data_IF_327990893208
#
_entry.id   IF_327990893208
#
_cell.length_a   1.000
_cell.length_b   1.000
_cell.length_c   1.000
_cell.angle_alpha   90.00
_cell.angle_beta   90.00
_cell.angle_gamma   90.00
#
_symmetry.space_group_name_H-M   'P 1'
#
loop_
_entity.id
_entity.type
_entity.pdbx_description
1 polymer ?
#
# COMPACT_ATOMS: atom_id res chain seq x y z
N UNK A 1 -11.02 -10.02 -51.68
CA UNK A 1 -11.17 -10.00 -50.31
C UNK A 1 -12.14 -8.51 -50.25
N UNK A 2 -13.61 -8.55 -49.56
CA UNK A 2 -13.89 -7.25 -49.64
C UNK A 2 -14.36 -7.09 -48.35
N UNK A 3 -13.76 -5.59 -47.96
CA UNK A 3 -13.48 -5.23 -46.36
C UNK A 3 -15.07 -4.86 -46.47
N UNK A 4 -15.05 -5.12 -44.41
CA UNK A 4 -16.66 -4.70 -44.11
C UNK A 4 -16.96 -3.18 -44.39
N UNK A 5 -18.10 -2.85 -44.91
CA UNK A 5 -18.70 -1.35 -45.68
C UNK A 5 -18.62 -0.35 -44.23
N UNK A 6 -18.37 -1.00 -42.70
CA UNK A 6 -18.51 -0.11 -41.96
C UNK A 6 -17.42 -0.03 -41.06
N UNK A 7 -16.09 0.45 -41.52
CA UNK A 7 -15.08 0.79 -40.61
C UNK A 7 -14.95 2.19 -40.93
N UNK A 8 -14.80 2.54 -39.80
CA UNK A 8 -14.70 4.46 -39.26
C UNK A 8 -13.41 4.63 -39.63
N UNK A 9 -13.34 5.86 -40.59
CA UNK A 9 -11.98 6.50 -41.16
C UNK A 9 -10.78 6.96 -40.01
N UNK A 10 -11.03 6.79 -38.26
CA UNK A 10 -10.29 6.79 -37.79
C UNK A 10 -10.31 6.07 -36.23
N UNK A 11 -9.37 4.57 -36.88
CA UNK A 11 -9.77 3.65 -35.91
C UNK A 11 -9.48 3.81 -34.64
N UNK A 12 -10.83 4.09 -33.87
CA UNK A 12 -11.12 3.67 -32.56
C UNK A 12 -11.56 2.53 -32.56
N UNK A 13 -11.38 1.32 -32.56
CA UNK A 13 -12.63 -0.14 -32.05
C UNK A 13 -13.12 0.73 -30.92
N UNK A 14 -14.70 -0.89 -31.01
CA UNK A 14 -15.41 -0.21 -29.92
C UNK A 14 -14.97 -0.56 -28.83
N UNK A 15 -14.47 0.17 -27.45
CA UNK A 15 -14.00 -0.54 -26.57
C UNK A 15 -15.16 -1.73 -25.94
N UNK A 16 -14.48 -2.93 -25.45
CA UNK A 16 -15.23 -3.88 -25.29
C UNK A 16 -15.71 -4.24 -24.43
N UNK A 17 -17.37 -4.77 -24.33
CA UNK A 17 -18.29 -4.51 -23.20
C UNK A 17 -17.39 -4.48 -21.43
N UNK A 18 -16.60 -5.54 -21.14
CA UNK A 18 -15.51 -5.17 -20.18
C UNK A 18 -15.11 -3.95 -20.47
N UNK A 19 -14.36 -3.00 -20.91
CA UNK A 19 -13.68 -1.49 -20.95
C UNK A 19 -14.90 -0.98 -20.14
N UNK A 20 -16.41 -0.76 -21.00
CA UNK A 20 -17.14 0.02 -20.47
C UNK A 20 -17.86 -0.34 -18.97
N UNK A 21 -18.17 -1.81 -18.36
CA UNK A 21 -18.52 -1.38 -17.25
C UNK A 21 -17.29 -1.35 -16.78
N UNK A 22 -15.89 -1.31 -16.78
CA UNK A 22 -15.05 -1.17 -16.16
C UNK A 22 -14.84 0.62 -15.99
N UNK A 23 -14.69 1.32 -16.95
CA UNK A 23 -15.03 2.87 -16.99
C UNK A 23 -16.27 3.25 -15.81
N UNK A 24 -17.61 2.48 -16.16
CA UNK A 24 -18.70 3.05 -15.52
C UNK A 24 -18.54 2.64 -13.93
N UNK A 25 -17.51 1.71 -13.46
CA UNK A 25 -17.73 1.55 -12.15
C UNK A 25 -16.32 2.88 -11.84
N UNK A 26 -15.47 2.76 -12.21
CA UNK A 26 -14.33 3.70 -11.75
C UNK A 26 -15.43 5.53 -11.77
N UNK A 27 -16.39 5.64 -12.95
CA UNK A 27 -16.67 6.88 -12.53
C UNK A 27 -18.27 6.93 -11.55
N UNK A 28 -18.03 6.20 -10.55
CA UNK A 28 -18.59 6.39 -8.97
C UNK A 28 -18.17 7.13 -8.43
N UNK A 29 -16.60 7.04 -8.11
CA UNK A 29 -15.38 7.60 -7.21
C UNK A 29 -15.25 9.06 -7.48
N UNK A 30 -15.68 9.98 -7.15
CA UNK A 30 -14.87 11.13 -7.63
C UNK A 30 -14.28 11.94 -7.03
N UNK A 31 -12.79 12.47 -7.29
CA UNK A 31 -11.74 12.50 -7.02
C UNK A 31 -12.02 13.18 -5.24
N UNK A 32 -13.04 14.10 -5.06
CA UNK A 32 -12.96 14.51 -3.59
C UNK A 32 -13.73 13.37 -3.11
N UNK A 33 -13.88 12.90 -3.38
CA UNK A 33 -14.55 11.14 -2.36
C UNK A 33 -13.36 10.50 -1.87
N UNK A 34 -12.72 10.29 -3.10
CA UNK A 34 -11.53 9.47 -2.52
C UNK A 34 -10.37 10.24 -1.89
N UNK A 35 -10.16 11.29 -1.61
CA UNK A 35 -9.45 12.10 -0.52
C UNK A 35 -10.16 12.23 0.50
N UNK A 36 -11.10 12.76 0.62
CA UNK A 36 -12.27 12.92 1.39
C UNK A 36 -11.98 11.40 2.79
N UNK A 37 -12.32 10.29 1.87
CA UNK A 37 -11.96 8.86 2.32
C UNK A 37 -10.47 9.13 3.07
N UNK A 38 -9.78 9.15 2.36
CA UNK A 38 -8.56 8.97 2.63
C UNK A 38 -8.21 9.82 3.97
N UNK A 39 -8.27 10.88 3.56
CA UNK A 39 -7.72 12.23 4.80
C UNK A 39 -8.24 11.84 6.45
N UNK A 40 -9.57 11.52 6.32
CA UNK A 40 -10.89 11.55 7.20
C UNK A 40 -10.23 9.84 7.98
N UNK A 41 -10.10 8.98 6.97
CA UNK A 41 -9.69 7.99 7.33
C UNK A 41 -8.46 8.13 8.58
N UNK A 42 -7.52 8.84 8.08
CA UNK A 42 -5.86 9.27 8.31
C UNK A 42 -5.94 10.17 9.18
N UNK A 43 -6.81 11.53 9.45
CA UNK A 43 -7.20 11.62 10.69
C UNK A 43 -7.23 11.27 11.87
N UNK A 44 -8.45 10.00 11.49
CA UNK A 44 -9.08 9.36 12.59
C UNK A 44 -8.23 8.28 13.23
N UNK A 45 -7.09 7.81 12.40
CA UNK A 45 -5.89 6.67 12.90
C UNK A 45 -4.79 7.61 13.76
N UNK A 46 -4.62 8.94 12.87
CA UNK A 46 -3.64 9.94 14.17
C UNK A 46 -4.19 9.88 15.20
N UNK A 47 -5.74 10.59 15.25
CA UNK A 47 -6.73 10.72 16.68
C UNK A 47 -6.24 9.35 17.76
N UNK A 48 -6.72 8.18 17.24
CA UNK A 48 -6.69 6.90 18.00
C UNK A 48 -5.38 6.55 18.25
N UNK A 49 -4.68 6.94 17.49
CA UNK A 49 -3.31 6.17 18.10
C UNK A 49 -2.84 7.41 19.16
N UNK A 50 -2.70 8.49 18.90
CA UNK A 50 -2.60 9.58 19.92
C UNK A 50 -3.42 9.23 21.12
N UNK A 51 -4.11 9.11 21.62
CA UNK A 51 -5.24 8.63 22.34
C UNK A 51 -4.91 7.34 23.29
N UNK A 52 -4.86 6.18 22.20
CA UNK A 52 -4.30 5.63 23.09
C UNK A 52 -2.78 5.44 23.12
N UNK A 53 -1.96 6.39 23.00
CA UNK A 53 -0.31 6.45 23.43
C UNK A 53 -1.12 6.99 24.99
N UNK A 54 -1.37 8.41 24.87
CA UNK A 54 -1.56 9.12 25.95
C UNK A 54 -2.42 8.42 27.01
N UNK A 55 -3.34 7.46 26.80
CA UNK A 55 -3.86 6.85 27.99
C UNK A 55 -2.80 5.26 28.47
N UNK A 56 -2.21 5.48 27.53
CA UNK A 56 -0.97 3.86 28.39
C UNK A 56 -0.30 4.86 29.14
N UNK A 57 -0.34 5.97 29.88
CA UNK A 57 0.21 6.64 30.88
C UNK A 57 1.94 7.05 30.30
N UNK A 58 2.50 6.90 29.14
CA UNK A 58 3.92 6.68 28.69
C UNK A 58 3.72 8.70 27.95
N UNK A 59 2.92 9.30 28.06
CA UNK A 59 2.89 10.67 27.85
C UNK A 59 3.47 11.40 29.04
N UNK A 60 3.12 10.98 30.43
CA UNK A 60 3.53 11.84 31.43
C UNK A 60 4.41 11.70 32.81
N UNK A 61 5.22 10.37 32.20
CA UNK A 61 5.81 9.50 33.17
C UNK A 61 7.60 9.48 33.27
N UNK A 62 7.92 9.85 31.90
CA UNK A 62 8.97 9.64 31.44
C UNK A 62 9.58 11.05 30.27
N UNK A 63 10.28 12.17 30.83
CA UNK A 63 10.83 12.77 30.18
C UNK A 63 12.29 12.33 30.37
N UNK A 64 13.12 11.96 29.83
CA UNK A 64 14.77 11.67 29.69
C UNK A 64 14.93 9.98 29.54
N UNK A 65 13.94 9.19 30.20
CA UNK A 65 14.41 7.70 29.44
C UNK A 65 13.75 7.51 28.19
N UNK A 66 14.32 5.93 27.23
CA UNK A 66 13.56 5.92 26.19
C UNK A 66 12.21 5.14 27.02
N UNK A 67 11.52 5.98 25.69
CA UNK A 67 9.98 4.92 26.49
C UNK A 67 10.48 4.03 25.30
N UNK A 68 10.22 2.26 26.73
CA UNK A 68 9.88 1.38 26.01
C UNK A 68 8.38 0.50 25.94
N UNK A 69 8.24 1.15 24.29
CA UNK A 69 6.94 0.58 24.30
C UNK A 69 6.38 -0.39 24.49
N UNK A 70 4.74 -0.63 25.14
CA UNK A 70 4.14 -1.66 25.82
C UNK A 70 4.22 -2.71 23.97
N UNK A 71 4.58 -3.97 24.43
CA UNK A 71 4.55 -5.21 23.27
C UNK A 71 3.55 -5.08 22.60
N UNK A 72 1.93 -4.63 23.23
CA UNK A 72 0.95 -4.62 22.41
C UNK A 72 0.76 -3.79 21.61
N UNK A 73 1.12 -2.39 22.32
CA UNK A 73 1.39 -1.19 21.35
C UNK A 73 1.63 -1.30 19.60
N UNK A 74 2.29 -2.28 19.08
CA UNK A 74 2.58 -2.55 17.75
C UNK A 74 0.71 -2.59 17.24
N UNK A 75 0.07 -3.95 17.72
CA UNK A 75 -1.16 -4.33 17.40
C UNK A 75 -2.25 -3.56 17.59
N UNK A 76 -2.76 -3.11 18.66
CA UNK A 76 -2.99 -1.42 18.58
C UNK A 76 -2.95 -0.82 17.93
N UNK A 77 -1.83 0.18 17.60
CA UNK A 77 -1.22 1.18 16.49
C UNK A 77 -1.95 0.64 15.15
N UNK A 78 -1.24 -0.83 14.65
CA UNK A 78 -2.14 -1.25 13.71
C UNK A 78 -3.71 -0.93 13.28
N UNK A 79 -4.29 -1.80 14.61
CA UNK A 79 -5.94 -1.36 14.15
C UNK A 79 -6.42 -0.15 14.50
N UNK A 80 -5.96 0.75 15.02
CA UNK A 80 -5.81 2.09 14.98
C UNK A 80 -5.75 2.80 13.62
N UNK A 81 -4.80 2.41 13.03
CA UNK A 81 -4.53 3.02 11.98
C UNK A 81 -5.43 2.33 10.71
N UNK A 82 -5.87 0.83 10.61
CA UNK A 82 -6.36 0.02 9.81
C UNK A 82 -7.66 0.57 9.73
N UNK A 83 -8.54 0.16 11.02
CA UNK A 83 -9.89 0.35 11.25
C UNK A 83 -10.65 1.23 10.64
N UNK A 84 -9.85 2.29 10.75
CA UNK A 84 -10.85 3.44 9.93
C UNK A 84 -11.11 3.13 8.24
N UNK A 85 -10.17 2.73 7.91
CA UNK A 85 -10.04 3.04 6.45
C UNK A 85 -10.90 1.82 5.99
N UNK A 86 -10.68 0.22 6.92
CA UNK A 86 -11.91 -0.26 6.45
C UNK A 86 -12.98 -0.18 6.51
N UNK A 87 -13.43 0.77 7.57
CA UNK A 87 -15.09 0.64 7.98
C UNK A 87 -15.03 1.59 6.76
N UNK A 88 -14.80 3.07 6.18
CA UNK A 88 -14.52 3.88 5.57
C UNK A 88 -14.79 3.35 3.94
N UNK A 89 -14.41 2.08 3.74
CA UNK A 89 -14.08 1.67 2.01
C UNK A 89 -15.01 0.88 2.74
N UNK A 90 -15.68 0.28 3.39
CA UNK A 90 -16.78 -0.64 3.24
C UNK A 90 -18.19 0.35 3.54
N UNK A 91 -18.69 1.67 3.94
CA UNK A 91 -19.33 2.65 4.01
C UNK A 91 -19.70 3.05 2.33
N UNK A 92 -17.73 3.56 2.01
CA UNK A 92 -18.08 4.07 1.10
C UNK A 92 -18.17 2.70 -0.65
N UNK A 93 -18.37 1.41 -0.35
CA UNK A 93 -19.01 1.07 -1.23
C UNK A 93 -20.43 0.94 -1.12
N UNK A 94 -20.82 0.96 0.16
CA UNK A 94 -22.06 0.69 0.25
C UNK A 94 -23.19 2.21 -0.25
N UNK A 95 -22.15 2.88 0.18
CA UNK A 95 -22.84 4.69 -0.64
C UNK A 95 -22.61 5.11 -1.92
N UNK A 96 -21.51 5.03 -2.17
CA UNK A 96 -21.11 5.30 -3.38
C UNK A 96 -21.04 4.38 -4.60
N UNK A 97 -20.62 3.30 -3.97
CA UNK A 97 -20.01 2.24 -5.06
C UNK A 97 -21.29 1.04 -5.62
N UNK A 98 -21.07 -0.23 -5.06
CA UNK A 98 -21.97 -1.12 -5.93
C UNK A 98 -22.82 -2.03 -4.71
N UNK A 99 -22.43 -1.71 -3.82
CA UNK A 99 -22.29 -2.51 -2.21
C UNK A 99 -21.64 -4.31 -2.75
N UNK A 100 -20.78 -3.96 -3.54
CA UNK A 100 -19.80 -5.00 -3.45
C UNK A 100 -18.64 -4.65 -3.38
N UNK A 101 -18.53 -5.22 -2.32
CA UNK A 101 -16.90 -4.15 -1.58
C UNK A 101 -15.43 -5.06 -2.52
N UNK A 102 -15.92 -6.41 -2.96
CA UNK A 102 -14.54 -6.87 -3.80
C UNK A 102 -14.49 -6.67 -5.32
N UNK A 103 -15.91 -6.27 -5.75
CA UNK A 103 -15.87 -5.44 -7.09
C UNK A 103 -15.35 -4.34 -7.31
N UNK A 104 -15.96 -3.64 -6.08
CA UNK A 104 -15.46 -1.83 -6.19
C UNK A 104 -13.82 -1.55 -5.70
N UNK A 105 -13.45 -2.83 -4.88
CA UNK A 105 -11.92 -2.36 -4.68
C UNK A 105 -11.08 -3.60 -5.64
N UNK A 106 -11.74 -3.78 -6.28
CA UNK A 106 -10.58 -4.95 -7.56
C UNK A 106 -10.19 -6.18 -7.05
N UNK A 107 -10.61 -6.67 -5.50
CA UNK A 107 -10.24 -7.86 -4.81
C UNK A 107 -10.53 -9.17 -5.48
N UNK A 108 -9.51 -9.59 -6.79
CA UNK A 108 -9.87 -10.93 -6.90
C UNK A 108 -8.52 -11.48 -6.78
N UNK A 109 -8.53 -12.98 -6.99
CA UNK A 109 -7.53 -13.84 -6.95
C UNK A 109 -7.86 -14.98 -7.99
N UNK A 110 -6.11 -15.31 -9.07
CA UNK A 110 -5.93 -15.94 -9.59
C UNK A 110 -4.84 -16.58 -8.89
N UNK A 111 -4.33 -18.33 -9.72
CA UNK A 111 -3.45 -18.47 -9.38
C UNK A 111 -1.85 -17.58 -10.43
N UNK A 112 -1.99 -17.19 -11.71
CA UNK A 112 -0.98 -16.48 -12.12
C UNK A 112 -0.59 -15.58 -10.89
N UNK A 113 -1.71 -14.69 -9.97
CA UNK A 113 -0.69 -13.68 -9.35
C UNK A 113 0.09 -14.05 -8.22
N UNK A 114 0.13 -15.59 -7.73
CA UNK A 114 1.10 -16.05 -7.55
C UNK A 114 2.98 -15.70 -7.80
N UNK A 115 2.89 -15.06 -9.22
CA UNK A 115 3.74 -14.80 -10.01
C UNK A 115 4.06 -13.52 -8.93
N UNK A 116 3.55 -12.61 -8.27
CA UNK A 116 3.68 -11.96 -7.09
C UNK A 116 5.20 -12.37 -6.18
N UNK A 117 5.01 -13.44 -6.27
CA UNK A 117 6.10 -14.29 -4.86
C UNK A 117 7.55 -12.98 -5.49
N UNK A 118 8.36 -14.02 -6.80
CA UNK A 118 8.94 -13.35 -7.59
C UNK A 118 9.69 -11.64 -7.05
N UNK A 119 8.54 -11.26 -7.73
CA UNK A 119 8.11 -10.45 -8.22
C UNK A 119 8.85 -9.26 -6.63
N UNK A 120 7.83 -9.46 -5.77
CA UNK A 120 8.32 -9.20 -4.34
C UNK A 120 9.57 -9.68 -3.88
N UNK A 121 9.93 -10.42 -4.10
CA UNK A 121 11.67 -11.08 -3.75
C UNK A 121 12.32 -10.11 -4.42
N UNK A 122 12.52 -10.50 -5.49
CA UNK A 122 13.31 -9.50 -5.96
C UNK A 122 13.32 -7.95 -6.52
N UNK A 123 11.87 -7.61 -6.00
CA UNK A 123 12.19 -5.93 -5.49
C UNK A 123 12.89 -5.54 -4.19
N UNK A 124 12.65 -6.74 -3.20
CA UNK A 124 13.39 -6.72 -2.03
C UNK A 124 14.36 -6.54 -2.12
N UNK A 125 15.09 -7.34 -2.52
CA UNK A 125 16.59 -7.87 -2.80
C UNK A 125 17.42 -6.76 -3.70
N UNK A 126 17.05 -6.42 -5.11
CA UNK A 126 17.78 -5.97 -5.55
C UNK A 126 17.30 -4.53 -6.08
N UNK A 127 16.02 -4.53 -6.16
CA UNK A 127 15.51 -3.28 -6.63
C UNK A 127 15.68 -1.92 -6.00
N UNK A 128 15.50 -2.14 -4.34
CA UNK A 128 14.97 -1.59 -3.30
C UNK A 128 17.05 -0.99 -2.98
N UNK A 129 17.77 -1.90 -3.52
CA UNK A 129 19.20 -1.54 -3.05
C UNK A 129 19.94 -1.08 -4.40
N UNK A 130 19.46 -0.99 -5.33
CA UNK A 130 19.70 -0.37 -6.88
C UNK A 130 19.21 0.79 -6.53
N UNK A 131 18.02 0.79 -6.09
CA UNK A 131 17.14 2.41 -6.50
C UNK A 131 17.97 3.18 -5.28
N UNK A 132 18.24 2.77 -4.74
CA UNK A 132 18.48 3.51 -2.77
C UNK A 132 20.15 3.72 -2.95
N UNK A 133 20.99 3.25 -3.88
CA UNK A 133 22.40 3.54 -3.96
C UNK A 133 22.95 4.38 -4.26
N UNK A 134 22.64 5.17 -5.72
CA UNK A 134 22.59 6.61 -6.12
C UNK A 134 22.17 7.55 -4.92
N UNK A 135 21.34 7.43 -4.23
CA UNK A 135 21.30 8.46 -3.02
C UNK A 135 21.79 8.19 -1.71
N UNK A 136 22.69 7.02 -1.39
CA UNK A 136 23.70 6.91 -0.23
C UNK A 136 24.59 7.19 -1.00
N UNK A 137 25.15 7.29 -2.04
CA UNK A 137 26.29 8.06 -2.35
C UNK A 137 26.25 9.57 -2.58
N UNK A 138 25.38 10.07 -2.57
CA UNK A 138 25.26 11.73 -3.08
C UNK A 138 25.09 12.15 -1.96
N UNK A 139 24.08 11.72 -0.45
CA UNK A 139 23.50 12.56 0.13
C UNK A 139 23.62 11.50 1.49
N UNK A 140 25.09 10.93 1.83
CA UNK A 140 25.29 9.75 2.87
C UNK A 140 24.67 10.10 4.60
N UNK A 141 24.52 11.28 4.63
CA UNK A 141 24.25 11.94 6.18
C UNK A 141 22.47 11.69 5.82
N UNK A 142 22.22 11.57 4.75
CA UNK A 142 20.36 11.67 4.92
C UNK A 142 19.51 10.50 4.44
N UNK A 143 20.83 9.58 3.52
CA UNK A 143 20.65 7.89 3.08
C UNK A 143 21.50 7.22 3.70
N UNK A 144 21.84 7.07 5.25
CA UNK A 144 22.40 6.13 5.62
C UNK A 144 21.41 4.71 5.89
N UNK A 145 22.06 3.40 5.32
CA UNK A 145 21.14 1.83 5.55
C UNK A 145 21.20 2.14 7.00
N UNK A 146 21.71 2.33 7.49
CA UNK A 146 21.76 1.58 9.10
C UNK A 146 20.58 2.37 9.95
N UNK A 147 20.13 3.16 9.27
CA UNK A 147 18.62 3.90 9.67
C UNK A 147 17.36 3.07 9.60
N UNK A 148 17.36 2.42 8.09
CA UNK A 148 16.04 1.37 7.93
C UNK A 148 16.65 0.37 8.57
N UNK A 149 17.94 -0.22 8.60
CA UNK A 149 17.83 -1.40 9.19
C UNK A 149 17.77 -1.33 10.99
N UNK A 150 18.03 -0.50 11.28
CA UNK A 150 17.86 0.04 13.08
C UNK A 150 16.50 -0.48 13.57
N UNK A 151 15.62 0.21 12.57
CA UNK A 151 13.75 0.41 12.94
C UNK A 151 13.58 -1.16 12.90
N UNK A 152 13.87 -1.86 11.27
CA UNK A 152 13.60 -3.36 10.94
C UNK A 152 13.96 -4.57 12.19
N UNK A 153 15.20 -3.94 12.90
CA UNK A 153 16.00 -4.93 13.98
C UNK A 153 15.50 -4.41 15.17
N UNK A 154 14.79 -2.96 15.85
CA UNK A 154 14.37 -2.69 16.75
C UNK A 154 12.60 -3.57 16.54
N UNK A 155 11.98 -3.67 15.74
CA UNK A 155 10.48 -4.03 15.45
C UNK A 155 10.92 -5.82 15.64
N UNK A 156 11.96 -6.14 15.13
CA UNK A 156 12.15 -7.69 15.68
C UNK A 156 12.64 -7.98 16.58
N UNK A 157 13.66 -7.42 17.33
CA UNK A 157 13.82 -7.62 18.48
C UNK A 157 13.04 -7.66 19.82
N UNK A 158 11.92 -6.81 19.43
CA UNK A 158 10.90 -6.49 20.61
C UNK A 158 9.93 -7.37 20.77
N UNK A 159 10.17 -8.11 19.78
CA UNK A 159 8.49 -9.18 19.23
C UNK A 159 9.46 -10.82 19.51
N UNK A 160 9.03 -10.97 20.63
CA UNK A 160 9.32 -12.72 20.96
C UNK A 160 8.17 -13.08 21.33
N UNK A 161 8.03 -14.64 21.48
CA UNK A 161 7.21 -15.23 21.57
C UNK A 161 5.41 -14.68 20.59
N UNK A 162 4.84 -15.08 21.58
CA UNK A 162 3.39 -14.57 20.66
C UNK A 162 3.79 -13.29 20.19
N UNK A 163 4.04 -12.23 20.48
CA UNK A 163 4.27 -11.15 19.53
C UNK A 163 5.33 -11.08 18.73
N UNK A 164 5.90 -11.91 18.48
CA UNK A 164 6.51 -12.27 16.91
C UNK A 164 5.86 -13.28 16.02
N UNK A 165 4.34 -13.73 16.41
CA UNK A 165 3.25 -14.07 15.65
C UNK A 165 2.47 -12.67 15.34
N UNK A 166 2.19 -11.52 16.34
CA UNK A 166 1.61 -10.63 15.89
C UNK A 166 2.83 -9.89 15.05
N UNK A 167 3.52 -9.74 15.22
CA UNK A 167 4.68 -8.93 13.80
C UNK A 167 4.07 -9.37 12.61
N UNK A 168 4.51 -10.96 12.74
CA UNK A 168 4.19 -11.14 11.48
C UNK A 168 2.56 -11.06 10.39
N UNK A 169 1.85 -11.49 11.54
CA UNK A 169 0.38 -11.47 11.22
C UNK A 169 0.42 -9.66 11.22
N UNK A 170 0.83 -8.51 11.87
CA UNK A 170 0.90 -7.08 11.26
C UNK A 170 1.18 -6.64 9.60
N UNK A 171 2.53 -7.15 9.99
CA UNK A 171 3.79 -6.60 8.86
C UNK A 171 3.59 -7.76 7.72
N UNK A 172 3.68 -8.20 7.22
CA UNK A 172 3.70 -9.53 6.38
C UNK A 172 2.36 -9.63 5.67
N UNK A 173 1.59 -9.63 6.38
CA UNK A 173 -0.07 -9.88 5.88
C UNK A 173 -1.34 -8.51 5.85
N UNK A 174 -1.13 -8.04 7.42
CA UNK A 174 -2.15 -7.12 7.44
C UNK A 174 -1.89 -5.85 6.74
N UNK A 175 -0.87 -5.35 7.13
CA UNK A 175 -0.18 -4.01 6.18
C UNK A 175 -0.28 -4.58 4.47
N UNK A 176 0.25 -5.14 3.80
CA UNK A 176 0.03 -5.26 2.43
C UNK A 176 -1.21 -5.34 1.90
N UNK A 177 -2.38 -6.16 2.48
CA UNK A 177 -3.72 -5.90 2.27
C UNK A 177 -4.15 -4.72 2.43
N UNK A 178 -4.61 -4.41 3.64
CA UNK A 178 -4.59 -3.00 3.68
C UNK A 178 -4.08 -1.70 2.81
N UNK A 179 -2.91 -1.88 2.48
CA UNK A 179 -2.51 -0.44 1.79
C UNK A 179 -2.68 -1.03 0.20
N UNK A 180 -2.51 -2.28 -0.14
CA UNK A 180 -3.01 -2.12 -1.45
C UNK A 180 -4.56 -2.08 -1.92
N UNK A 181 -5.71 -2.52 -0.65
CA UNK A 181 -6.97 -1.68 -0.66
C UNK A 181 -7.14 -0.53 -0.99
N UNK A 182 -6.58 0.56 -0.32
CA UNK A 182 -6.33 1.83 0.45
C UNK A 182 -6.14 2.54 -1.10
N UNK A 183 -4.57 2.02 -1.63
CA UNK A 183 -4.08 2.78 -2.70
C UNK A 183 -4.10 2.31 -3.90
N UNK A 184 -3.99 0.72 -4.18
CA UNK A 184 -4.34 0.26 -5.61
C UNK A 184 -6.04 0.05 -6.02
N UNK A 185 -6.44 -0.30 -4.95
CA UNK A 185 -7.86 -0.41 -4.79
C UNK A 185 -8.89 1.18 -5.05
N UNK A 186 -9.18 1.66 -3.69
CA UNK A 186 -9.49 3.16 -3.55
C UNK A 186 -9.13 4.23 -4.37
N UNK A 187 -7.30 4.74 -4.08
CA UNK A 187 -6.87 5.80 -5.39
C UNK A 187 -6.18 5.38 -6.56
N UNK A 188 -5.50 4.47 -7.05
CA UNK A 188 -5.10 4.25 -8.16
C UNK A 188 -6.32 3.81 -8.84
N UNK A 189 -7.04 3.22 -8.48
CA UNK A 189 -8.07 1.99 -9.11
C UNK A 189 -9.47 3.09 -9.85
N UNK A 190 -9.38 4.06 -8.71
CA UNK A 190 -10.51 5.25 -9.40
C UNK A 190 -9.95 6.44 -9.65
N UNK A 191 -9.06 6.89 -9.24
CA UNK A 191 -8.87 8.42 -10.29
C UNK A 191 -7.93 7.79 -11.87
N UNK A 192 -7.75 6.34 -12.02
CA UNK A 192 -7.36 6.18 -13.95
C UNK A 192 -9.13 6.31 -14.46
N UNK A 193 -9.67 6.33 -13.56
CA UNK A 193 -11.22 7.02 -14.33
C UNK A 193 -11.33 8.52 -14.43
N UNK A 194 -10.52 9.09 -13.86
CA UNK A 194 -10.94 10.27 -13.93
C UNK A 194 -9.54 11.30 -14.66
N UNK A 195 -8.23 10.47 -14.34
CA UNK A 195 -7.01 11.09 -15.34
C UNK A 195 -6.21 9.66 -15.60
N UNK A 196 -5.35 10.13 -16.54
CA UNK A 196 -4.60 9.18 -17.56
C UNK A 196 -3.98 7.94 -16.27
N UNK A 197 -4.11 6.93 -16.98
CA UNK A 197 -3.79 5.57 -15.71
C UNK A 197 -1.79 5.90 -15.13
N UNK A 198 -0.95 6.13 -16.03
CA UNK A 198 0.23 6.37 -15.76
C UNK A 198 0.34 7.52 -14.91
N UNK A 199 -0.24 8.16 -14.84
CA UNK A 199 -0.48 9.47 -13.69
C UNK A 199 -1.13 9.27 -12.83
N UNK A 200 -2.24 8.28 -12.65
CA UNK A 200 -2.63 7.61 -11.16
C UNK A 200 -1.57 6.78 -10.62
N UNK A 201 -1.55 6.00 -11.50
CA UNK A 201 -0.19 4.74 -10.98
C UNK A 201 0.97 5.98 -10.17
N UNK A 202 1.60 6.73 -11.12
CA UNK A 202 2.68 7.57 -10.26
C UNK A 202 2.39 8.58 -8.91
N UNK A 203 1.11 9.18 -8.93
CA UNK A 203 0.53 9.74 -7.94
C UNK A 203 0.43 8.95 -7.14
N UNK A 204 -0.33 8.31 -7.11
CA UNK A 204 -0.36 6.91 -5.72
C UNK A 204 1.32 6.19 -5.16
N UNK A 205 1.95 6.10 -6.18
CA UNK A 205 2.58 5.50 -5.97
C UNK A 205 4.05 6.46 -4.85
N UNK A 206 3.86 7.93 -5.42
CA UNK A 206 4.33 9.32 -4.37
C UNK A 206 3.30 9.44 -3.32
N UNK A 207 2.29 8.53 -3.08
CA UNK A 207 1.33 9.59 -1.94
C UNK A 207 2.06 8.05 -1.10
N UNK A 208 1.57 6.74 -1.64
CA UNK A 208 2.09 5.85 -0.98
C UNK A 208 3.64 5.80 0.05
N UNK A 209 4.83 6.59 -0.95
CA UNK A 209 5.96 6.36 -0.47
C UNK A 209 6.17 7.94 0.87
N UNK A 210 5.35 8.83 0.21
CA UNK A 210 5.15 10.44 1.20
C UNK A 210 4.66 9.59 2.62
N UNK A 211 3.85 9.06 3.00
CA UNK A 211 3.11 9.02 3.93
C UNK A 211 3.74 8.40 5.22
N UNK A 212 4.95 7.92 4.60
CA UNK A 212 5.50 7.05 5.59
C UNK A 212 7.13 8.14 6.09
N UNK A 213 6.70 9.09 5.84
CA UNK A 213 7.61 10.47 6.53
C UNK A 213 9.18 10.04 6.87
N UNK A 214 9.62 9.09 6.27
CA UNK A 214 11.03 9.00 5.85
C UNK A 214 11.68 8.87 4.96
N UNK A 215 12.69 10.19 5.09
CA UNK A 215 13.41 10.30 3.73
C UNK A 215 14.15 9.02 3.17
N UNK A 216 15.08 8.34 3.97
CA UNK A 216 15.75 7.70 3.80
C UNK A 216 15.16 6.38 2.95
N UNK A 217 13.81 6.04 3.03
CA UNK A 217 12.76 4.93 2.67
C UNK A 217 12.22 5.51 1.29
N UNK A 218 12.02 6.70 1.46
CA UNK A 218 10.86 6.93 -0.18
C UNK A 218 11.84 6.65 -1.30
N UNK A 219 13.17 6.82 -1.42
CA UNK A 219 13.34 6.38 -2.87
C UNK A 219 13.15 4.76 -3.33
N UNK A 220 13.14 4.25 -2.58
CA UNK A 220 12.97 1.80 -2.53
C UNK A 220 11.51 2.04 -2.14
N UNK A 221 10.80 2.63 -1.70
CA UNK A 221 9.37 2.44 -1.02
C UNK A 221 8.37 3.15 -2.27
N UNK A 222 8.43 4.27 -3.18
CA UNK A 222 8.65 4.73 -3.99
C UNK A 222 8.79 3.76 -5.77
N UNK A 223 9.77 3.36 -6.03
CA UNK A 223 10.26 2.44 -6.64
C UNK A 223 9.26 1.26 -6.50
N UNK A 224 9.27 0.65 -5.21
CA UNK A 224 8.40 -0.70 -4.80
C UNK A 224 6.82 -0.23 -4.91
N UNK A 225 6.37 0.85 -4.95
CA UNK A 225 5.08 1.49 -5.04
C UNK A 225 4.94 1.50 -6.74
N UNK A 226 5.71 1.78 -7.60
CA UNK A 226 5.48 1.64 -9.44
C UNK A 226 5.57 0.22 -9.06
N UNK A 227 6.38 -0.92 -8.96
CA UNK A 227 5.73 -2.25 -9.53
C UNK A 227 4.78 -2.98 -8.65
N UNK A 228 4.01 -2.41 -7.52
CA UNK A 228 2.77 -2.83 -7.35
C UNK A 228 1.80 -2.11 -7.89
N UNK A 229 2.15 -0.58 -8.24
CA UNK A 229 0.75 -0.33 -8.89
C UNK A 229 0.87 -0.47 -10.40
N UNK A 230 2.24 -1.07 -11.24
CA UNK A 230 2.21 -1.42 -12.29
C UNK A 230 1.46 -2.95 -12.40
N UNK A 231 1.86 -3.84 -11.08
CA UNK A 231 1.08 -5.44 -11.19
C UNK A 231 -0.58 -5.24 -11.25
N UNK A 232 -1.13 -3.84 -10.68
CA UNK A 232 -2.47 -3.46 -10.78
C UNK A 232 -2.71 -3.34 -11.59
N UNK A 233 -2.02 -2.04 -12.90
CA UNK A 233 -2.40 -1.30 -13.86
C UNK A 233 -2.43 -2.95 -15.26
N UNK A 234 -2.06 -3.70 -15.14
CA UNK A 234 -1.58 -4.92 -16.07
C UNK A 234 -2.61 -5.88 -15.71
N UNK A 235 -2.90 -6.22 -14.11
CA UNK A 235 -4.14 -7.48 -14.21
C UNK A 235 -5.05 -6.86 -13.53
N UNK A 236 -5.30 -5.33 -13.45
CA UNK A 236 -6.77 -5.13 -13.02
C UNK A 236 -7.52 -5.76 -12.02
N UNK A 237 -6.83 -6.22 -11.30
CA UNK A 237 -7.31 -6.96 -10.09
C UNK A 237 -5.85 -6.43 -8.81
N UNK A 238 -6.43 -6.97 -7.57
CA UNK A 238 -5.51 -6.94 -6.15
C UNK A 238 -4.74 -7.79 -6.44
N UNK A 239 -4.62 -8.93 -6.25
CA UNK A 239 -4.23 -10.12 -5.94
C UNK A 239 -2.80 -10.63 -6.07
N UNK A 240 -2.02 -9.41 -7.74
CA UNK A 240 -0.81 -9.72 -7.74
C UNK A 240 -0.24 -9.25 -7.14
N UNK A 241 -0.77 -7.97 -7.06
CA UNK A 241 0.00 -6.55 -6.13
C UNK A 241 -0.13 -6.61 -4.28
N UNK A 242 -1.01 -7.89 -3.74
CA UNK A 242 -1.32 -8.18 -2.16
C UNK A 242 0.00 -9.51 -2.47
N UNK A 243 -0.19 -10.27 -3.24
CA UNK A 243 0.95 -11.28 -3.39
C UNK A 243 2.50 -10.86 -3.38
N UNK A 244 2.75 -10.06 -4.43
CA UNK A 244 4.42 -9.14 -4.22
C UNK A 244 4.34 -8.66 -3.03
N UNK A 245 3.41 -8.17 -2.42
CA UNK A 245 3.66 -6.99 -1.22
C UNK A 245 3.88 -7.70 -0.23
N UNK A 246 3.29 -8.74 0.02
CA UNK A 246 3.45 -9.71 1.24
C UNK A 246 4.71 -10.49 0.89
N UNK A 247 5.53 -11.11 -0.32
CA UNK A 247 6.82 -11.58 -0.49
C UNK A 247 7.57 -10.73 -0.22
N UNK A 248 7.56 -8.92 -0.49
CA UNK A 248 8.44 -8.30 0.23
C UNK A 248 8.85 -8.30 1.63
N UNK A 249 7.71 -7.71 2.39
CA UNK A 249 7.67 -7.78 3.24
C UNK A 249 8.32 -9.00 4.05
N UNK A 250 7.56 -10.18 3.70
CA UNK A 250 8.19 -11.27 4.16
C UNK A 250 10.22 -11.63 3.75
N UNK A 251 10.50 -10.91 2.86
CA UNK A 251 11.67 -11.35 2.34
C UNK A 251 12.20 -10.24 3.51
N UNK A 252 11.99 -8.87 3.66
CA UNK A 252 12.46 -7.85 4.00
C UNK A 252 12.49 -8.54 5.80
N UNK A 253 11.48 -9.04 6.55
CA UNK A 253 11.67 -9.06 7.98
C UNK A 253 12.49 -10.60 7.92
N UNK A 254 12.85 -11.46 7.12
CA UNK A 254 13.52 -12.98 7.35
C UNK A 254 15.01 -12.12 6.93
N UNK A 255 15.61 -11.95 6.09
CA UNK A 255 16.59 -10.60 5.86
C UNK A 255 17.10 -10.03 7.65
N UNK A 256 15.97 -8.63 8.25
CA UNK A 256 16.64 -9.02 9.48
C UNK A 256 17.11 -9.89 10.79
N UNK A 257 15.78 -11.20 10.22
CA UNK A 257 15.73 -12.01 11.36
C UNK A 257 17.29 -12.66 10.86
N UNK A 258 18.17 -12.97 10.06
CA UNK A 258 19.21 -13.49 9.17
C UNK A 258 20.79 -12.85 9.44
N UNK A 259 20.47 -11.67 9.83
CA UNK A 259 21.49 -10.51 10.15
C UNK A 259 21.43 -10.07 11.63
#
# INVERSE_FOLDING_TARGET
>A
MSQSPWAPPYGQEPLSGHDQQSKLATKKFSVRAILGIWTASYAIAILLTTLALASSGNLADNVGDKIAEPKWFLGASAVFLWGPFVIALSIASRRIGTDNFAKDYFLSFRLIDLLGIPIGVISQVFLVGIVTWPFHLLFPEKFDPKNVEKRARDLFDNAHGIWLVVLVIVVVFGAPIIEELVYRGLIQGHLRGSINEIAALLMTAVWFAGIHLQIVEFPGLFAFAIVLGSCFHFTKRLGMSVVAHIAFNATGLILVALL
#
